data_IF_172945116977
#
_entry.id   IF_172945116977
#
_cell.length_a   1.000
_cell.length_b   1.000
_cell.length_c   1.000
_cell.angle_alpha   90.00
_cell.angle_beta   90.00
_cell.angle_gamma   90.00
#
_symmetry.space_group_name_H-M   'P 1'
#
loop_
_entity.id
_entity.type
_entity.pdbx_description
1 polymer ?
#
# COMPACT_ATOMS: atom_id res chain seq x y z
N UNK A 1 -17.89 -1.79 -9.23
CA UNK A 1 -18.13 -0.58 -8.04
C UNK A 1 -16.38 -0.56 -8.08
N UNK A 2 -15.86 0.58 -7.61
CA UNK A 2 -14.38 1.09 -7.74
C UNK A 2 -14.10 0.53 -6.73
N UNK A 3 -12.84 -0.65 -6.87
CA UNK A 3 -12.22 -1.57 -5.78
C UNK A 3 -11.28 -0.86 -5.29
N UNK A 4 -11.25 -0.86 -4.01
CA UNK A 4 -9.66 -0.17 -3.00
C UNK A 4 -9.60 -1.15 -2.50
N UNK A 5 -8.13 -1.17 -2.31
CA UNK A 5 -7.15 -1.89 -1.30
C UNK A 5 -6.69 -0.68 -0.31
N UNK A 6 -7.07 -1.31 1.02
CA UNK A 6 -6.13 -0.90 2.46
C UNK A 6 -5.02 -1.55 2.36
N UNK A 7 -3.46 -0.96 2.74
CA UNK A 7 -2.34 -1.77 2.87
C UNK A 7 -1.97 -0.64 3.93
N UNK A 8 -0.77 -2.08 4.11
CA UNK A 8 0.08 -1.21 5.44
C UNK A 8 1.72 -1.25 5.01
N UNK A 9 2.31 -0.06 4.43
CA UNK A 9 4.05 -0.32 3.38
C UNK A 9 4.83 0.05 4.48
N UNK A 10 4.38 0.28 5.70
CA UNK A 10 5.89 0.94 6.29
C UNK A 10 5.47 0.60 7.67
N UNK A 11 5.59 1.66 8.48
CA UNK A 11 5.18 1.37 10.23
C UNK A 11 3.73 0.16 10.63
N UNK A 12 3.67 -0.16 11.66
CA UNK A 12 3.21 -1.36 12.14
C UNK A 12 1.77 -0.12 12.65
N UNK A 13 0.41 -0.53 12.03
CA UNK A 13 -0.79 0.11 13.22
C UNK A 13 -0.74 -0.50 14.95
N UNK A 14 -0.87 0.00 15.25
CA UNK A 14 -1.05 -0.14 16.37
C UNK A 14 -2.34 -0.61 17.07
N UNK A 15 -3.61 -0.62 16.39
CA UNK A 15 -4.90 -1.41 16.64
C UNK A 15 -4.88 -2.17 15.30
N UNK A 16 -6.04 -3.07 15.43
CA UNK A 16 -6.87 -3.05 13.96
C UNK A 16 -8.31 -2.21 14.20
N UNK A 17 -8.32 -0.67 15.34
CA UNK A 17 -9.91 -0.44 15.55
C UNK A 17 -9.75 0.88 14.09
N UNK A 18 -9.17 1.82 14.40
CA UNK A 18 -8.89 2.48 12.77
C UNK A 18 -9.11 1.74 11.69
N UNK A 19 -8.09 0.50 11.38
CA UNK A 19 -8.29 -0.23 9.93
C UNK A 19 -10.08 -0.53 9.55
N UNK A 20 -10.44 -1.06 10.65
CA UNK A 20 -11.77 -1.57 10.14
C UNK A 20 -12.80 -0.29 10.50
N UNK A 21 -12.57 0.85 10.87
CA UNK A 21 -12.99 2.20 10.80
C UNK A 21 -13.17 2.53 9.89
N UNK A 22 -12.05 2.63 9.27
CA UNK A 22 -12.04 3.37 7.66
C UNK A 22 -12.59 2.21 6.73
N UNK A 23 -12.50 1.06 6.44
CA UNK A 23 -12.93 0.16 5.87
C UNK A 23 -14.59 0.52 5.92
N UNK A 24 -15.07 0.42 7.16
CA UNK A 24 -16.29 0.73 6.91
C UNK A 24 -17.19 1.98 6.09
N UNK A 25 -16.10 3.43 6.84
CA UNK A 25 -16.48 4.38 6.26
C UNK A 25 -16.09 4.21 4.63
N UNK A 26 -15.41 3.46 4.01
CA UNK A 26 -15.28 3.71 2.60
C UNK A 26 -16.25 2.42 2.02
N UNK A 27 -16.67 1.70 2.27
CA UNK A 27 -17.35 1.00 1.76
C UNK A 27 -18.87 1.84 2.17
N UNK A 28 -19.33 2.11 3.01
CA UNK A 28 -20.59 3.32 3.01
C UNK A 28 -20.15 4.59 2.33
N UNK A 29 -19.25 4.90 1.60
CA UNK A 29 -19.01 5.56 0.26
C UNK A 29 -19.14 4.99 -0.94
N UNK A 30 -19.36 3.55 -1.27
CA UNK A 30 -19.97 2.89 -2.51
C UNK A 30 -18.32 2.01 -2.86
N UNK A 31 -17.26 2.29 -1.84
CA UNK A 31 -15.91 1.30 -2.36
C UNK A 31 -16.27 0.34 -2.09
N UNK A 32 -15.73 -0.78 -2.93
CA UNK A 32 -15.78 -2.19 -3.08
C UNK A 32 -14.30 -2.35 -2.16
N UNK A 33 -14.16 -2.55 -0.68
CA UNK A 33 -12.72 -2.08 0.17
C UNK A 33 -12.39 -4.00 0.40
N UNK A 34 -11.02 -3.87 -0.19
CA UNK A 34 -10.25 -5.36 0.22
C UNK A 34 -9.31 -4.32 1.28
N UNK A 35 -9.41 -5.48 1.84
CA UNK A 35 -7.67 -5.00 3.39
C UNK A 35 -7.32 -6.44 2.60
N UNK A 36 -5.42 -5.58 2.15
CA UNK A 36 -4.41 -6.58 2.10
C UNK A 36 -4.26 -7.72 3.45
N UNK A 37 -4.15 -8.90 3.09
CA UNK A 37 -3.64 -9.87 4.33
C UNK A 37 -2.19 -9.64 5.02
N UNK A 38 -1.79 -8.79 4.88
CA UNK A 38 -0.50 -8.14 5.86
C UNK A 38 -1.09 -6.80 6.40
N UNK A 39 -1.94 -6.35 6.26
CA UNK A 39 -2.18 -5.07 6.53
C UNK A 39 -2.40 -4.91 8.28
N UNK A 40 -2.07 -5.89 9.16
CA UNK A 40 -2.06 -5.87 10.33
C UNK A 40 -0.76 -6.81 10.86
N UNK A 41 0.15 -7.24 10.17
CA UNK A 41 1.37 -7.93 10.64
C UNK A 41 2.24 -6.77 10.82
N UNK A 42 3.14 -7.52 12.24
CA UNK A 42 4.05 -7.04 12.71
C UNK A 42 5.30 -7.57 12.99
N UNK A 43 6.29 -6.75 12.66
CA UNK A 43 7.65 -7.00 13.19
C UNK A 43 8.65 -6.00 14.00
N UNK A 44 8.85 -5.79 15.14
CA UNK A 44 8.86 -4.74 15.49
C UNK A 44 8.18 -3.74 15.77
N UNK A 45 8.95 -2.37 15.05
CA UNK A 45 7.99 -1.39 14.22
C UNK A 45 7.37 -1.33 13.08
N UNK A 46 7.45 -2.21 11.98
CA UNK A 46 7.02 -2.25 11.03
C UNK A 46 5.88 -3.15 10.62
N UNK A 47 4.85 -2.75 9.34
CA UNK A 47 3.94 -3.52 9.42
C UNK A 47 4.23 -5.73 8.56
N UNK A 48 5.07 -5.81 9.35
CA UNK A 48 5.94 -7.16 9.03
C UNK A 48 7.13 -7.35 8.78
N UNK A 49 8.05 -8.12 8.16
CA UNK A 49 9.18 -7.86 7.96
C UNK A 49 9.45 -7.33 6.30
N UNK A 50 10.58 -6.71 6.18
CA UNK A 50 10.69 -6.20 4.52
C UNK A 50 10.21 -6.90 3.47
N UNK A 51 10.67 -8.51 3.79
CA UNK A 51 10.26 -9.90 2.69
C UNK A 51 8.20 -9.65 2.37
N UNK A 52 7.65 -9.22 3.77
CA UNK A 52 6.13 -9.42 3.80
C UNK A 52 6.32 -8.11 3.55
N UNK A 53 6.29 -6.88 3.54
CA UNK A 53 6.15 -5.47 2.84
C UNK A 53 6.33 -5.38 1.53
N UNK A 54 7.44 -6.08 0.81
CA UNK A 54 7.60 -5.83 -0.72
C UNK A 54 6.18 -6.93 -1.15
N UNK A 55 5.93 -8.17 -0.54
CA UNK A 55 5.20 -9.13 -0.89
C UNK A 55 3.76 -8.52 -1.47
N UNK A 56 3.34 -7.50 -0.29
CA UNK A 56 2.26 -6.56 0.14
C UNK A 56 1.92 -5.66 -0.91
N UNK A 57 3.34 -4.85 -1.13
CA UNK A 57 3.26 -4.06 -2.27
C UNK A 57 3.30 -4.68 -3.68
N UNK A 58 3.67 -5.96 -4.24
CA UNK A 58 3.31 -6.77 -5.46
C UNK A 58 2.11 -7.04 -5.43
N UNK A 59 1.22 -7.89 -4.15
CA UNK A 59 -0.04 -8.12 -4.64
C UNK A 59 -0.79 -6.90 -4.64
N UNK A 60 -1.05 -6.16 -3.78
CA UNK A 60 -1.71 -4.65 -4.36
C UNK A 60 -1.64 -4.41 -5.73
N UNK A 61 -0.07 -3.71 -6.33
CA UNK A 61 0.21 -3.87 -7.76
C UNK A 61 -0.62 -5.13 -8.78
N UNK A 62 -0.17 -6.53 -8.16
CA UNK A 62 -1.17 -7.38 -9.07
C UNK A 62 -2.45 -7.13 -9.27
N UNK A 63 -3.38 -6.88 -8.29
CA UNK A 63 -4.53 -6.61 -7.84
C UNK A 63 -5.32 -6.03 -8.58
N UNK A 64 -4.12 -4.56 -8.85
CA UNK A 64 -3.87 -3.36 -9.82
C UNK A 64 -5.36 -2.62 -9.49
N UNK A 65 -5.90 -2.33 -7.97
CA UNK A 65 -6.91 -1.85 -7.58
C UNK A 65 -7.05 -0.12 -8.07
N UNK A 66 -8.46 0.15 -8.54
CA UNK A 66 -8.73 1.77 -8.63
C UNK A 66 -7.91 2.37 -7.64
N UNK A 67 -7.86 1.94 -6.16
CA UNK A 67 -7.40 2.88 -5.34
C UNK A 67 -6.44 2.15 -4.62
N UNK A 68 -5.07 2.43 -4.25
CA UNK A 68 -4.54 1.71 -3.47
C UNK A 68 -3.81 2.76 -2.40
N UNK A 69 -4.56 2.69 -1.09
CA UNK A 69 -4.81 3.45 -0.35
C UNK A 69 -3.38 3.18 1.27
N UNK A 70 -2.92 3.89 1.21
CA UNK A 70 -1.66 3.25 2.63
C UNK A 70 -2.44 3.62 3.70
N UNK A 71 -2.62 2.78 4.54
CA UNK A 71 -3.18 2.83 6.22
C UNK A 71 -2.38 3.79 7.08
N UNK A 72 -1.39 3.86 6.64
CA UNK A 72 -0.34 5.34 7.37
C UNK A 72 1.35 4.92 6.90
N UNK A 73 1.51 6.13 7.22
CA UNK A 73 3.19 6.71 6.88
C UNK A 73 4.06 5.96 7.97
N UNK A 74 4.67 6.21 8.65
CA UNK A 74 5.78 6.15 10.01
C UNK A 74 7.21 5.82 9.55
N UNK A 75 8.15 4.77 9.56
CA UNK A 75 9.46 4.37 8.90
C UNK A 75 9.53 3.09 8.29
N UNK A 76 10.39 3.14 7.11
CA UNK A 76 10.22 1.75 6.78
C UNK A 76 10.48 1.44 5.51
N UNK A 77 9.53 2.11 4.12
CA UNK A 77 9.71 2.20 2.99
C UNK A 77 10.80 2.52 2.38
N UNK A 78 11.92 3.42 3.11
CA UNK A 78 13.27 3.41 2.58
C UNK A 78 13.94 1.91 2.55
N UNK A 79 13.75 1.19 3.28
CA UNK A 79 14.83 0.19 3.30
C UNK A 79 14.04 -1.22 2.07
N UNK A 80 12.82 -0.99 1.49
CA UNK A 80 12.36 -1.77 0.55
C UNK A 80 12.78 -1.10 -0.92
N UNK A 81 13.17 -0.22 -1.11
CA UNK A 81 13.47 0.73 -2.59
C UNK A 81 14.09 -0.24 -3.83
N UNK A 82 15.00 -0.93 -2.92
CA UNK A 82 16.03 -1.58 -4.30
C UNK A 82 15.54 -3.26 -3.90
N UNK A 83 14.32 -3.18 -3.91
CA UNK A 83 13.54 -4.67 -3.46
C UNK A 83 12.32 -4.71 -4.41
N UNK A 84 11.78 -3.32 -4.73
CA UNK A 84 10.64 -2.88 -5.45
C UNK A 84 10.72 -3.17 -6.56
N UNK A 85 9.69 -4.68 -7.43
CA UNK A 85 10.14 -4.78 -9.14
C UNK A 85 8.76 -3.37 -9.04
N UNK A 86 9.47 -2.10 -9.94
CA UNK A 86 9.14 -1.13 -9.84
C UNK A 86 8.33 -1.26 -11.49
N UNK A 87 8.56 -2.46 -12.25
CA UNK A 87 8.21 -2.42 -13.26
C UNK A 87 6.47 -2.45 -13.31
N UNK A 88 6.51 -3.86 -12.27
CA UNK A 88 5.23 -4.12 -11.61
C UNK A 88 4.23 -3.39 -11.22
N UNK A 89 4.61 -2.54 -10.38
CA UNK A 89 4.01 -1.17 -10.33
C UNK A 89 3.65 -0.12 -10.97
N UNK A 90 4.67 0.01 -11.68
CA UNK A 90 4.10 0.57 -13.12
C UNK A 90 2.88 0.36 -13.88
N UNK A 91 2.98 -0.96 -14.04
CA UNK A 91 1.75 -1.68 -15.06
C UNK A 91 1.15 -1.51 -14.15
N UNK A 92 0.53 -1.36 -12.83
CA UNK A 92 -0.53 -1.07 -11.92
C UNK A 92 -1.47 0.31 -12.05
N UNK A 93 -0.49 1.54 -12.30
CA UNK A 93 -0.67 3.29 -13.21
C UNK A 93 -1.21 2.63 -14.40
N UNK A 94 -0.83 2.42 -15.27
CA UNK A 94 -1.11 2.17 -16.60
C UNK A 94 -2.61 1.42 -16.51
N UNK A 95 -2.74 0.67 -15.35
CA UNK A 95 -4.12 -0.30 -15.59
C UNK A 95 -4.93 0.94 -14.62
N UNK A 96 -4.61 1.96 -14.38
CA UNK A 96 -5.51 2.96 -13.48
C UNK A 96 -5.46 2.91 -11.79
N UNK A 97 -4.59 1.94 -11.69
CA UNK A 97 -4.29 2.40 -10.25
C UNK A 97 -3.60 3.52 -9.68
N UNK A 98 -4.55 3.92 -8.67
CA UNK A 98 -4.05 5.36 -7.65
C UNK A 98 -3.22 4.88 -6.85
N UNK A 99 -1.79 5.19 -6.57
CA UNK A 99 -0.97 4.52 -5.29
C UNK A 99 -1.27 5.93 -4.06
N UNK A 100 -2.11 6.07 -3.46
CA UNK A 100 -2.59 7.24 -2.70
C UNK A 100 -2.05 6.93 -1.06
N UNK A 101 -1.63 8.01 -0.60
CA UNK A 101 -0.91 7.87 1.27
C UNK A 101 0.06 9.27 1.28
N UNK A 102 0.72 9.47 2.38
CA UNK A 102 1.73 10.71 2.23
C UNK A 102 2.20 10.38 3.68
N UNK A 103 3.66 10.96 4.13
CA UNK A 103 4.70 10.88 4.85
C UNK A 103 6.01 9.81 4.14
N UNK A 104 5.43 9.07 5.34
CA UNK A 104 7.19 7.39 4.44
C UNK A 104 6.67 7.40 2.93
N UNK A 105 5.00 7.08 2.95
CA UNK A 105 4.79 6.95 1.38
C UNK A 105 5.21 7.48 0.38
N UNK A 106 5.32 8.71 0.53
CA UNK A 106 6.36 9.87 -0.21
C UNK A 106 7.61 8.96 -1.21
N UNK A 107 8.58 8.07 -0.17
CA UNK A 107 9.94 7.31 -0.73
C UNK A 107 8.98 6.42 -1.99
N UNK A 108 8.03 5.62 -1.91
CA UNK A 108 7.42 4.69 -2.41
C UNK A 108 6.94 5.44 -3.78
N UNK A 109 6.46 6.33 -3.85
CA UNK A 109 5.60 7.39 -4.57
C UNK A 109 7.15 8.09 -5.48
N UNK A 110 7.87 8.79 -5.13
CA UNK A 110 9.24 9.36 -5.89
C UNK A 110 10.27 8.14 -6.26
N UNK A 111 10.05 7.26 -5.41
CA UNK A 111 10.28 5.78 -6.39
C UNK A 111 9.75 5.64 -7.75
N UNK A 112 8.93 5.37 -7.90
CA UNK A 112 8.05 5.28 -8.98
C UNK A 112 8.10 6.54 -9.78
N UNK A 113 7.90 7.65 -9.53
CA UNK A 113 8.36 8.34 -10.60
C UNK A 113 9.49 8.21 -11.05
N UNK A 114 10.73 8.17 -10.12
CA UNK A 114 12.38 8.17 -10.55
C UNK A 114 12.38 6.81 -11.70
N UNK A 115 11.63 5.67 -11.71
CA UNK A 115 11.39 4.44 -12.69
C UNK A 115 10.73 4.51 -13.82
N UNK A 116 9.34 5.39 -13.45
CA UNK A 116 8.43 5.23 -14.35
C UNK A 116 8.93 6.31 -15.14
N UNK A 117 10.19 6.07 -16.54
CA UNK A 117 9.96 6.60 -17.46
C UNK A 117 8.71 7.04 -18.40
N UNK A 118 7.86 8.22 -18.85
CA UNK A 118 6.99 7.94 -19.94
C UNK A 118 7.33 7.48 -21.14
#
# INVERSE_FOLDING_TARGET
MTLLTLFTPAGVLPSAGPLRRAAKRLSALGFDVHIDQAALAKKQRFAGDDDTRVAALHRVALQAPSVALATRGGYGLTRLLDRIDWKLVARSVERGTRWVGQSDVTALQLGLLAHEKG
#
